data_IF_530470476696
#
_entry.id   IF_530470476696
#
_cell.length_a   1.000
_cell.length_b   1.000
_cell.length_c   1.000
_cell.angle_alpha   90.00
_cell.angle_beta   90.00
_cell.angle_gamma   90.00
#
_symmetry.space_group_name_H-M   'P 1'
#
loop_
_entity.id
_entity.type
_entity.pdbx_description
1 polymer ?
#
# COMPACT_ATOMS: atom_id res chain seq x y z
N UNK A 1 -0.92 -25.11 -0.12
CA UNK A 1 -0.58 -23.97 0.94
C UNK A 1 -1.53 -22.97 0.07
N UNK A 2 -2.54 -22.40 0.84
CA UNK A 2 -3.77 -21.19 0.20
C UNK A 2 -2.56 -20.05 0.15
N UNK A 3 -1.80 -19.35 -0.35
CA UNK A 3 -1.14 -18.20 -0.58
C UNK A 3 -2.64 -17.27 -0.17
N UNK A 4 -3.20 -16.41 0.72
CA UNK A 4 -4.09 -15.66 1.21
C UNK A 4 -3.67 -14.35 0.28
N UNK A 5 -4.45 -13.76 -0.53
CA UNK A 5 -4.09 -12.07 -0.82
C UNK A 5 -5.10 -11.54 0.01
N UNK A 6 -4.08 -10.11 0.31
CA UNK A 6 -5.20 -9.02 1.08
C UNK A 6 -4.30 -8.32 0.20
N UNK A 7 -5.69 -7.04 0.02
CA UNK A 7 -5.87 -6.26 -0.34
C UNK A 7 -6.36 -5.00 0.52
N UNK A 8 -5.61 -3.91 0.31
CA UNK A 8 -5.85 -2.07 1.21
C UNK A 8 -6.25 -1.25 0.09
N UNK A 9 -6.94 -0.16 -0.21
CA UNK A 9 -6.61 0.83 -0.02
C UNK A 9 -7.16 1.94 0.17
N UNK A 10 -6.25 3.12 -0.04
CA UNK A 10 -7.23 4.17 1.39
C UNK A 10 -6.75 5.58 0.62
N UNK A 11 -7.18 6.26 0.84
CA UNK A 11 -7.18 7.57 0.61
C UNK A 11 -6.48 8.75 1.56
N UNK A 12 -5.31 9.43 0.78
CA UNK A 12 -4.76 10.27 1.56
C UNK A 12 -5.45 11.62 1.80
N UNK A 13 -6.08 12.17 2.99
CA UNK A 13 -6.88 12.87 3.63
C UNK A 13 -6.39 13.87 4.46
N UNK A 14 -5.78 15.03 3.93
CA UNK A 14 -5.17 15.89 4.97
C UNK A 14 -5.83 16.31 6.11
N UNK A 15 -6.99 16.38 6.60
CA UNK A 15 -7.80 16.34 7.58
C UNK A 15 -7.60 15.38 8.89
N UNK A 16 -7.57 14.05 8.65
CA UNK A 16 -7.78 12.72 8.70
C UNK A 16 -6.15 11.77 9.18
N UNK A 17 -6.07 10.94 10.36
CA UNK A 17 -4.88 10.01 10.67
C UNK A 17 -5.04 8.98 9.50
N UNK A 18 -4.43 9.46 8.37
CA UNK A 18 -4.03 7.97 7.31
C UNK A 18 -3.08 7.37 7.17
N UNK A 19 -3.47 6.31 8.58
CA UNK A 19 -2.45 5.19 8.56
C UNK A 19 -3.23 4.08 8.14
N UNK A 20 -2.30 2.94 7.15
CA UNK A 20 -2.84 1.94 6.89
C UNK A 20 -2.44 1.20 7.72
N UNK A 21 -2.96 -0.08 7.92
CA UNK A 21 -2.68 -1.46 9.15
C UNK A 21 -3.19 -2.85 7.79
N UNK A 22 -1.83 -3.55 7.57
CA UNK A 22 -1.80 -4.51 6.89
C UNK A 22 -1.87 -5.53 8.21
N UNK A 23 -2.81 -6.53 8.02
CA UNK A 23 -2.59 -7.69 9.56
C UNK A 23 -2.99 -8.88 8.84
N UNK A 24 -2.04 -9.40 8.82
CA UNK A 24 -2.45 -11.22 8.10
C UNK A 24 -2.82 -12.27 9.26
N UNK A 25 -3.93 -12.83 9.05
CA UNK A 25 -4.45 -13.60 10.16
C UNK A 25 -3.90 -14.97 10.46
N UNK A 26 -4.68 -15.47 11.77
CA UNK A 26 -3.75 -16.73 12.00
C UNK A 26 -2.67 -16.92 12.18
N UNK A 27 -2.04 -16.14 13.00
CA UNK A 27 -0.46 -15.80 12.73
C UNK A 27 0.60 -16.27 11.69
N UNK A 28 -0.20 -15.88 10.58
CA UNK A 28 0.80 -15.91 8.99
C UNK A 28 1.48 -14.61 9.11
N UNK A 29 2.71 -14.54 8.25
CA UNK A 29 3.73 -13.31 8.01
C UNK A 29 3.05 -13.05 6.75
N UNK A 30 3.49 -11.63 6.36
CA UNK A 30 3.57 -11.33 4.93
C UNK A 30 4.71 -11.65 4.50
N UNK A 31 4.40 -12.44 3.42
CA UNK A 31 5.36 -13.32 2.52
C UNK A 31 5.96 -12.23 1.86
N UNK A 32 4.97 -11.68 0.97
CA UNK A 32 5.48 -11.17 -0.55
C UNK A 32 4.62 -9.86 -0.47
N UNK A 33 5.04 -8.59 -1.24
CA UNK A 33 4.19 -7.50 -1.51
C UNK A 33 4.35 -7.29 -3.15
N UNK A 34 3.05 -7.84 -3.31
CA UNK A 34 2.77 -7.83 -5.11
C UNK A 34 2.28 -7.01 -5.80
N UNK A 35 1.87 -5.83 -4.81
CA UNK A 35 1.45 -4.68 -5.63
C UNK A 35 1.58 -3.56 -4.50
N UNK A 36 2.08 -2.15 -4.23
CA UNK A 36 2.28 -1.17 -3.98
C UNK A 36 2.37 -0.19 -5.10
N UNK A 37 1.34 0.77 -4.87
CA UNK A 37 1.35 2.28 -5.40
C UNK A 37 0.21 3.54 -4.58
N UNK A 38 1.39 4.28 -4.18
CA UNK A 38 0.85 5.66 -3.48
C UNK A 38 0.89 6.66 -5.57
N UNK A 39 -0.72 6.91 -5.03
CA UNK A 39 -0.61 7.82 -6.08
C UNK A 39 -2.21 8.06 -6.63
N UNK A 40 -2.38 7.62 -8.02
CA UNK A 40 -3.58 7.33 -8.33
C UNK A 40 -4.03 5.50 -8.98
N UNK A 41 -4.06 4.93 -8.21
CA UNK A 41 -3.92 3.66 -8.42
C UNK A 41 -5.40 3.37 -9.10
N UNK A 42 -5.45 2.22 -9.86
CA UNK A 42 -6.54 1.85 -10.41
C UNK A 42 -6.89 0.64 -10.45
N UNK A 43 -8.02 0.12 -10.34
CA UNK A 43 -8.42 -1.23 -10.69
C UNK A 43 -9.10 -2.14 -9.44
N UNK A 44 -8.72 -3.11 -9.00
CA UNK A 44 -9.31 -3.68 -7.68
C UNK A 44 -8.65 -4.92 -7.17
N UNK A 45 -8.01 -5.18 -6.20
CA UNK A 45 -7.92 -6.48 -5.46
C UNK A 45 -7.80 -7.88 -6.70
N UNK A 46 -6.47 -7.78 -6.75
CA UNK A 46 -6.16 -8.97 -7.54
C UNK A 46 -5.67 -8.14 -8.99
N UNK A 47 -5.94 -7.54 -9.50
CA UNK A 47 -5.89 -6.82 -10.33
C UNK A 47 -5.78 -5.06 -10.30
N UNK A 48 -5.04 -4.54 -9.32
CA UNK A 48 -4.30 -2.98 -9.18
C UNK A 48 -3.43 -3.02 -10.24
N UNK A 49 -3.74 -1.89 -10.95
CA UNK A 49 -2.85 -1.38 -11.89
C UNK A 49 -2.05 0.35 -11.23
N UNK A 50 -0.85 0.84 -11.66
CA UNK A 50 -0.62 2.13 -11.77
C UNK A 50 -1.31 2.87 -12.60
N UNK A 51 -1.41 4.01 -11.73
CA UNK A 51 -2.47 4.76 -12.57
C UNK A 51 -1.39 6.14 -13.36
N UNK A 52 -2.06 7.32 -13.81
CA UNK A 52 -1.48 8.27 -14.18
C UNK A 52 0.03 8.75 -13.65
N UNK A 53 -0.12 8.61 -12.15
CA UNK A 53 0.73 8.90 -11.70
C UNK A 53 1.01 8.31 -10.20
N UNK A 54 2.44 8.07 -9.50
CA UNK A 54 3.06 7.29 -8.69
C UNK A 54 3.71 7.96 -7.88
N UNK A 55 4.48 7.89 -6.44
CA UNK A 55 5.47 7.65 -5.85
C UNK A 55 6.60 6.34 -6.12
N UNK A 56 7.82 7.28 -6.57
CA UNK A 56 8.67 5.95 -7.24
C UNK A 56 9.04 5.06 -5.79
N UNK A 57 9.15 5.21 -4.71
CA UNK A 57 9.68 4.73 -3.53
C UNK A 57 8.09 3.82 -3.06
N UNK A 58 7.20 3.70 -3.37
CA UNK A 58 6.09 3.09 -2.61
C UNK A 58 6.00 1.36 -2.70
N UNK A 59 6.63 0.93 -3.59
CA UNK A 59 6.65 -0.23 -3.29
C UNK A 59 7.66 -1.06 -2.19
N UNK A 60 9.14 -0.22 -2.13
CA UNK A 60 10.28 -0.79 -1.60
C UNK A 60 9.92 -0.30 -0.01
N UNK A 61 9.37 0.78 0.27
CA UNK A 61 9.01 1.54 1.29
C UNK A 61 7.96 0.33 2.42
N UNK A 62 7.24 -0.18 1.19
CA UNK A 62 5.71 -1.37 2.29
C UNK A 62 6.82 -2.35 2.14
N UNK A 63 7.29 -2.76 1.43
CA UNK A 63 8.07 -4.32 1.36
C UNK A 63 8.99 -3.89 2.39
N UNK A 64 10.01 -3.48 2.78
CA UNK A 64 11.14 -3.05 3.94
C UNK A 64 9.89 -3.09 5.54
N UNK A 65 8.91 -2.40 4.97
CA UNK A 65 7.95 -2.42 6.44
C UNK A 65 7.35 -3.35 6.82
N UNK A 66 6.85 -4.55 5.69
CA UNK A 66 6.21 -4.97 6.07
C UNK A 66 6.39 -6.94 6.15
N UNK A 67 7.40 -7.22 5.13
CA UNK A 67 7.70 -8.60 4.87
C UNK A 67 8.10 -8.76 6.25
N UNK A 68 7.88 -10.57 5.96
CA UNK A 68 7.99 -10.96 7.51
C UNK A 68 7.76 -10.23 8.89
N UNK A 69 6.92 -9.36 8.89
CA UNK A 69 6.07 -8.75 9.82
C UNK A 69 4.13 -9.99 9.84
N UNK A 70 3.75 -10.03 10.99
CA UNK A 70 2.45 -10.44 10.68
C UNK A 70 1.69 -9.22 10.62
N UNK A 71 2.08 -7.86 11.52
CA UNK A 71 1.33 -6.45 11.25
C UNK A 71 2.43 -5.76 11.07
N UNK A 72 1.82 -4.54 9.97
CA UNK A 72 2.85 -3.33 9.76
C UNK A 72 1.69 -1.92 9.82
N UNK A 73 2.14 -1.35 9.85
CA UNK A 73 1.29 0.60 9.71
C UNK A 73 1.99 0.97 8.99
N UNK A 74 1.86 1.99 8.22
CA UNK A 74 2.34 2.68 7.36
C UNK A 74 1.38 3.99 6.97
N UNK A 75 1.92 5.16 7.50
CA UNK A 75 1.60 6.38 7.51
C UNK A 75 1.29 6.91 5.83
N UNK A 76 0.13 7.30 5.29
CA UNK A 76 -0.06 7.40 4.07
C UNK A 76 -0.20 9.03 3.87
N UNK A 77 1.29 9.62 3.98
CA UNK A 77 1.70 10.74 3.34
C UNK A 77 2.63 10.81 2.44
N UNK A 78 2.83 11.63 1.52
CA UNK A 78 3.85 12.22 0.75
C UNK A 78 5.53 12.10 1.05
N UNK A 79 5.57 12.33 2.71
CA UNK A 79 7.10 12.49 3.76
C UNK A 79 7.13 10.78 3.58
N UNK A 80 6.05 10.14 3.37
CA UNK A 80 7.00 8.70 3.69
C UNK A 80 7.12 7.98 2.03
N UNK A 81 6.74 8.18 1.57
CA UNK A 81 6.60 7.62 0.09
C UNK A 81 7.05 8.86 -0.85
N UNK A 82 7.82 9.47 -1.02
CA UNK A 82 8.50 10.91 -1.55
C UNK A 82 7.13 11.33 -2.31
N UNK A 83 7.43 12.68 -2.99
CA UNK A 83 6.81 13.43 -4.12
C UNK A 83 6.00 12.35 -5.11
N UNK A 84 4.87 12.09 -5.16
CA UNK A 84 4.14 11.41 -6.52
C UNK A 84 4.15 12.62 -7.04
N UNK A 85 4.32 12.39 -8.63
CA UNK A 85 4.24 13.45 -9.70
C UNK A 85 2.74 13.99 -10.14
N UNK A 86 1.57 13.49 -8.63
CA UNK A 86 0.50 13.69 -9.08
C UNK A 86 -0.33 14.92 -8.78
N UNK A 87 -1.04 15.65 -10.21
CA UNK A 87 -1.12 16.52 -10.13
C UNK A 87 -2.75 17.46 -9.22
N UNK A 88 -3.09 16.17 -8.92
CA UNK A 88 -4.37 15.99 -8.06
C UNK A 88 -4.31 16.72 -6.41
N UNK A 89 -5.42 16.83 -5.77
CA UNK A 89 -5.25 17.00 -4.25
C UNK A 89 -5.46 15.90 -3.84
N UNK A 90 -5.57 14.77 -4.27
CA UNK A 90 -6.20 13.32 -3.51
C UNK A 90 -5.20 12.51 -3.90
N UNK A 91 -4.81 11.64 -3.29
CA UNK A 91 -3.45 10.75 -3.65
C UNK A 91 -4.46 9.38 -2.94
N UNK A 92 -4.17 8.17 -3.27
CA UNK A 92 -4.52 6.80 -2.78
C UNK A 92 -3.28 5.61 -2.80
N UNK A 93 -3.12 5.10 -1.99
CA UNK A 93 -2.57 4.19 -1.48
C UNK A 93 -3.17 2.39 -1.58
N UNK A 94 -2.72 1.73 -2.49
CA UNK A 94 -3.06 0.69 -2.69
C UNK A 94 -1.97 -0.57 -2.57
N UNK A 95 -2.04 -1.57 -1.76
CA UNK A 95 -1.50 -2.23 -1.63
C UNK A 95 -2.02 -3.76 -1.85
N UNK A 96 -1.80 -4.75 -2.27
CA UNK A 96 -1.49 -6.60 -2.42
C UNK A 96 -1.02 -6.61 -1.40
N UNK A 97 -1.06 -7.98 -0.76
CA UNK A 97 0.08 -8.36 -0.06
C UNK A 97 -0.41 -10.02 -0.47
N UNK A 98 0.95 -10.81 0.39
CA UNK A 98 0.55 -12.20 0.08
C UNK A 98 0.58 -13.00 1.80
N UNK A 99 -0.41 -13.30 2.41
CA UNK A 99 0.05 -14.39 3.89
C UNK A 99 -0.32 -15.55 3.14
#
# INVERSE_FOLDING_TARGET
MERTRYCHATIENAYEENTLELSCQRGRVISEIKFASFGEPTGTCGSFEKGSCEAAKSLSIIEDACISNERCSIDVFEVTFGPSSCNGLIRRLAIEAIC
#
